data_IF_592482915967
#
_entry.id   IF_592482915967
#
_cell.length_a   1.000
_cell.length_b   1.000
_cell.length_c   1.000
_cell.angle_alpha   90.00
_cell.angle_beta   90.00
_cell.angle_gamma   90.00
#
_symmetry.space_group_name_H-M   'P 1'
#
loop_
_entity.id
_entity.type
_entity.pdbx_description
1 polymer ?
#
# COMPACT_ATOMS: atom_id res chain seq x y z
N UNK A 1 -15.47 -18.00 -2.03
CA UNK A 1 -15.41 -17.06 -2.72
C UNK A 1 -13.92 -16.64 -4.02
N UNK A 2 -14.03 -16.95 -4.93
CA UNK A 2 -11.91 -17.33 -5.33
C UNK A 2 -12.39 -15.59 -6.07
N UNK A 3 -11.69 -14.54 -5.59
CA UNK A 3 -11.32 -13.67 -6.00
C UNK A 3 -10.45 -14.00 -7.17
N UNK A 4 -10.49 -14.34 -8.58
CA UNK A 4 -9.37 -14.22 -9.19
C UNK A 4 -8.89 -12.76 -9.27
N UNK A 5 -8.07 -12.26 -8.88
CA UNK A 5 -7.17 -11.22 -9.12
C UNK A 5 -6.66 -11.26 -10.94
N UNK A 6 -6.77 -10.75 -11.60
CA UNK A 6 -6.75 -10.97 -13.24
C UNK A 6 -5.11 -10.39 -13.19
N UNK A 7 -3.99 -10.73 -12.55
CA UNK A 7 -2.69 -9.99 -13.20
C UNK A 7 -2.42 -9.73 -14.79
N UNK A 8 -2.67 -8.92 -14.94
CA UNK A 8 -2.10 -7.66 -16.09
C UNK A 8 -0.65 -7.75 -16.33
N UNK A 9 0.43 -8.71 -17.12
CA UNK A 9 1.76 -9.03 -17.19
C UNK A 9 2.55 -8.04 -16.76
N UNK A 10 2.32 -6.72 -17.04
CA UNK A 10 3.43 -5.48 -16.96
C UNK A 10 2.94 -3.97 -15.98
N UNK A 11 1.38 -4.19 -15.44
CA UNK A 11 1.12 -2.73 -14.60
C UNK A 11 0.31 -3.57 -13.38
N UNK A 12 0.40 -2.70 -12.60
CA UNK A 12 -0.11 -3.32 -11.02
C UNK A 12 -1.87 -2.84 -11.57
N UNK A 13 -2.15 -3.86 -10.68
CA UNK A 13 -4.01 -3.89 -11.14
C UNK A 13 -4.91 -3.79 -10.25
N UNK A 14 -5.00 -2.22 -10.17
CA UNK A 14 -6.26 -1.81 -9.62
C UNK A 14 -7.09 -2.55 -9.59
N UNK A 15 -7.91 -3.26 -8.51
CA UNK A 15 -9.12 -3.38 -8.56
C UNK A 15 -10.21 -2.25 -8.53
N UNK A 16 -11.07 -1.61 -9.22
CA UNK A 16 -11.94 -0.71 -9.67
C UNK A 16 -12.78 -0.94 -8.35
N UNK A 17 -13.39 -0.16 -7.03
CA UNK A 17 -13.75 0.02 -6.13
C UNK A 17 -13.20 0.74 -5.11
N UNK A 18 -13.68 1.94 -4.82
CA UNK A 18 -12.95 3.23 -4.41
C UNK A 18 -14.09 2.22 -2.98
N UNK A 19 -13.24 1.57 -1.98
CA UNK A 19 -13.74 1.65 -0.77
C UNK A 19 -13.77 3.16 -0.09
N UNK A 20 -14.01 3.34 1.39
CA UNK A 20 -14.63 4.68 1.72
C UNK A 20 -13.00 5.22 2.35
N UNK A 21 -11.71 4.29 2.09
CA UNK A 21 -10.64 5.07 2.23
C UNK A 21 -9.92 4.97 1.58
N UNK A 22 -9.72 5.46 0.26
CA UNK A 22 -8.53 5.83 -0.83
C UNK A 22 -7.81 4.29 -1.25
N UNK A 23 -8.08 3.11 -0.56
CA UNK A 23 -6.50 2.19 -0.37
C UNK A 23 -7.34 1.17 -1.26
N UNK A 24 -7.08 0.59 -2.56
CA UNK A 24 -6.85 0.37 -3.32
C UNK A 24 -5.58 -1.27 -3.54
N UNK A 25 -6.41 -2.43 -3.19
CA UNK A 25 -5.45 -3.57 -3.47
C UNK A 25 -4.74 -3.55 -5.02
N UNK A 26 -3.20 -3.39 -4.61
CA UNK A 26 -2.17 -3.26 -5.33
C UNK A 26 -1.26 -4.91 -5.47
N UNK A 27 -0.87 -5.19 -7.07
CA UNK A 27 0.15 -6.99 -6.74
C UNK A 27 0.78 -6.98 -8.25
N UNK A 28 2.14 -7.11 -8.17
CA UNK A 28 2.61 -7.75 -9.49
C UNK A 28 3.40 -8.66 -9.32
N UNK A 29 3.67 -9.70 -10.69
CA UNK A 29 4.94 -10.54 -10.41
C UNK A 29 6.00 -9.96 -11.57
N UNK A 30 7.36 -10.68 -11.24
CA UNK A 30 8.09 -10.34 -11.47
C UNK A 30 9.10 -12.09 -12.20
N UNK A 31 9.30 -12.07 -13.31
CA UNK A 31 9.72 -13.38 -14.06
C UNK A 31 11.38 -12.95 -14.86
N UNK A 32 11.85 -14.12 -14.96
CA UNK A 32 12.77 -13.45 -15.99
C UNK A 32 12.61 -13.14 -17.71
N UNK A 33 11.02 -12.92 -17.81
CA UNK A 33 10.48 -12.53 -18.97
C UNK A 33 10.00 -10.84 -18.49
N UNK A 34 9.71 -10.93 -17.48
CA UNK A 34 9.35 -9.44 -16.83
C UNK A 34 10.10 -8.75 -15.45
N UNK A 35 11.05 -8.87 -15.89
CA UNK A 35 11.68 -8.21 -14.55
C UNK A 35 11.66 -7.18 -13.57
N UNK A 36 10.40 -6.27 -14.20
CA UNK A 36 10.99 -5.05 -13.44
C UNK A 36 9.01 -4.86 -13.88
N UNK A 37 8.47 -4.13 -12.42
CA UNK A 37 6.84 -3.59 -12.14
C UNK A 37 6.83 -2.22 -11.60
N UNK A 38 6.14 -1.54 -12.91
CA UNK A 38 6.55 0.29 -12.71
C UNK A 38 5.34 0.41 -12.01
N UNK A 39 5.35 1.26 -10.61
CA UNK A 39 3.77 1.84 -10.16
C UNK A 39 4.01 3.41 -10.93
N UNK A 40 3.25 4.06 -11.15
CA UNK A 40 3.55 5.61 -12.02
C UNK A 40 3.16 5.97 -10.78
N UNK A 41 3.12 7.62 -10.69
CA UNK A 41 2.21 8.78 -10.46
C UNK A 41 0.97 8.37 -11.20
N UNK A 42 0.11 8.92 -10.25
CA UNK A 42 -1.51 9.71 -10.91
C UNK A 42 -1.07 10.74 -10.71
N UNK A 43 -1.79 11.58 -11.87
CA UNK A 43 -2.17 12.91 -12.15
C UNK A 43 -3.69 13.27 -11.52
N UNK A 44 -3.88 13.27 -10.55
CA UNK A 44 -5.01 13.65 -9.74
C UNK A 44 -4.92 14.51 -8.80
N UNK A 45 -3.98 15.16 -8.60
CA UNK A 45 -3.08 16.31 -7.38
C UNK A 45 -3.48 15.74 -5.59
N UNK A 46 -3.42 14.10 -6.01
CA UNK A 46 -3.90 13.68 -4.19
C UNK A 46 -2.06 13.18 -4.25
N UNK A 47 -1.88 13.24 -3.06
CA UNK A 47 -0.80 12.60 -2.56
C UNK A 47 -1.02 10.98 -2.25
N UNK A 48 0.17 10.38 -3.35
CA UNK A 48 -0.02 8.91 -3.33
C UNK A 48 0.72 7.71 -2.20
N UNK A 49 0.68 6.47 -1.99
CA UNK A 49 1.09 5.67 -1.27
C UNK A 49 1.27 4.94 -1.80
N UNK A 50 2.49 3.79 -2.28
CA UNK A 50 2.50 2.08 -2.12
C UNK A 50 2.90 1.52 -0.51
N UNK A 51 2.13 0.75 -0.40
CA UNK A 51 2.06 -0.27 1.09
C UNK A 51 2.63 -1.36 0.73
N UNK A 52 3.90 -1.57 0.58
CA UNK A 52 3.97 -3.14 0.16
C UNK A 52 4.02 -4.44 1.45
N UNK A 53 3.49 -4.94 1.36
CA UNK A 53 3.24 -6.27 2.28
C UNK A 53 3.53 -7.10 2.35
N UNK A 54 3.44 -7.78 0.88
CA UNK A 54 4.05 -9.41 1.23
C UNK A 54 5.55 -9.57 -0.21
N UNK A 55 5.86 -10.09 -0.30
CA UNK A 55 6.85 -10.65 -1.58
C UNK A 55 6.95 -12.18 -1.32
N UNK A 56 6.25 -13.10 -2.28
CA UNK A 56 7.03 -14.25 -2.04
C UNK A 56 7.17 -14.82 -3.27
N UNK A 57 7.44 -16.09 -3.24
CA UNK A 57 8.19 -17.13 -4.19
C UNK A 57 6.71 -18.13 -5.26
N UNK A 58 6.43 -18.13 -6.57
CA UNK A 58 5.72 -18.99 -6.80
C UNK A 58 5.78 -20.58 -6.61
N UNK A 59 4.65 -20.94 -6.65
CA UNK A 59 5.32 -22.76 -6.87
C UNK A 59 6.34 -23.44 -7.85
N UNK A 60 6.22 -22.45 -9.05
CA UNK A 60 7.21 -23.01 -9.71
C UNK A 60 8.40 -22.10 -10.34
N UNK A 61 8.66 -21.69 -9.18
CA UNK A 61 10.14 -20.95 -8.63
C UNK A 61 11.44 -22.04 -8.40
N UNK A 62 12.37 -22.20 -8.97
CA UNK A 62 13.23 -22.80 -8.75
C UNK A 62 13.97 -22.55 -7.29
N UNK A 63 14.76 -23.29 -6.83
CA UNK A 63 15.32 -23.35 -5.87
C UNK A 63 16.81 -22.55 -5.78
N UNK A 64 16.53 -21.46 -6.16
CA UNK A 64 18.08 -20.29 -6.28
C UNK A 64 17.19 -18.89 -5.43
N UNK A 65 18.63 -18.19 -4.88
CA UNK A 65 18.50 -16.71 -4.64
C UNK A 65 17.79 -16.16 -5.92
N UNK A 66 16.54 -15.24 -4.99
CA UNK A 66 15.96 -14.59 -5.45
C UNK A 66 16.21 -13.15 -5.16
N UNK A 67 16.58 -12.42 -5.90
CA UNK A 67 16.57 -10.67 -5.10
C UNK A 67 15.65 -9.52 -5.80
N UNK A 68 15.14 -9.10 -5.05
CA UNK A 68 13.94 -8.23 -5.38
C UNK A 68 14.63 -6.81 -4.91
N UNK A 69 14.68 -5.63 -5.94
CA UNK A 69 15.35 -4.19 -5.58
C UNK A 69 13.66 -3.44 -5.82
N UNK A 70 14.02 -2.08 -5.17
CA UNK A 70 12.99 -1.09 -5.63
C UNK A 70 13.91 -0.46 -6.32
N UNK A 71 13.81 0.39 -7.02
CA UNK A 71 14.95 1.30 -7.93
C UNK A 71 13.99 2.41 -8.30
N UNK A 72 14.47 3.74 -7.33
CA UNK A 72 13.38 5.45 -6.97
C UNK A 72 14.69 6.36 -7.72
N UNK A 73 14.42 7.34 -7.75
CA UNK A 73 14.79 8.49 -8.25
C UNK A 73 15.00 8.84 -6.78
N UNK A 74 16.73 8.73 -6.62
CA UNK A 74 17.25 9.42 -5.21
C UNK A 74 16.88 11.04 -5.68
N UNK A 75 17.64 11.75 -4.06
CA UNK A 75 17.65 13.03 -3.82
C UNK A 75 18.54 13.99 -5.12
N UNK A 76 19.76 12.85 -5.40
CA UNK A 76 20.30 13.58 -6.40
C UNK A 76 20.29 13.40 -8.29
N UNK A 77 19.12 12.70 -8.22
CA UNK A 77 18.10 11.99 -8.93
C UNK A 77 19.03 10.80 -9.91
N UNK A 78 19.79 10.14 -9.08
CA UNK A 78 20.52 8.89 -9.94
C UNK A 78 19.14 8.11 -9.52
N UNK A 79 18.91 6.87 -10.60
CA UNK A 79 18.29 5.42 -10.04
C UNK A 79 19.73 4.30 -10.02
N UNK A 80 19.32 4.08 -8.14
CA UNK A 80 20.11 3.19 -7.93
C UNK A 80 19.20 2.07 -7.03
N UNK A 81 18.88 1.27 -7.64
CA UNK A 81 18.29 0.16 -7.12
C UNK A 81 18.64 -0.39 -5.72
N UNK A 82 17.77 -0.38 -4.92
CA UNK A 82 17.79 -0.73 -3.50
C UNK A 82 17.49 -2.01 -2.85
N UNK A 83 18.21 -3.64 -2.54
CA UNK A 83 17.81 -4.41 -3.04
C UNK A 83 16.47 -4.01 -1.11
N UNK A 84 15.41 -4.70 -1.35
CA UNK A 84 14.59 -5.44 -0.08
C UNK A 84 14.28 -6.10 -0.05
N UNK A 85 14.55 -7.65 -0.49
CA UNK A 85 14.46 -9.08 -0.35
C UNK A 85 15.10 -9.79 -1.12
N UNK A 86 15.74 -10.72 -0.28
CA UNK A 86 16.10 -11.68 -0.80
C UNK A 86 15.42 -13.12 -0.56
N UNK A 87 14.31 -13.94 -1.50
CA UNK A 87 14.15 -15.51 -0.91
C UNK A 87 14.46 -16.80 -2.19
N UNK A 88 14.42 -17.55 -1.05
CA UNK A 88 14.88 -18.89 -1.97
C UNK A 88 13.72 -19.87 -1.39
N UNK A 89 13.16 -20.75 -2.06
CA UNK A 89 11.99 -21.55 -1.60
C UNK A 89 12.04 -22.87 -0.45
N UNK A 90 13.65 -23.14 -0.34
CA UNK A 90 14.09 -23.77 0.60
C UNK A 90 14.30 -23.35 2.09
N UNK A 91 14.80 -21.41 1.97
CA UNK A 91 14.59 -21.20 3.18
C UNK A 91 14.06 -19.92 3.83
N UNK A 92 13.57 -19.34 2.72
CA UNK A 92 12.81 -18.22 2.73
C UNK A 92 11.73 -18.20 1.93
N UNK A 93 10.79 -18.42 1.53
CA UNK A 93 10.20 -18.63 0.19
C UNK A 93 9.07 -17.35 0.11
N UNK A 94 8.60 -16.70 1.64
CA UNK A 94 7.71 -15.31 1.46
C UNK A 94 8.31 -14.26 2.83
N UNK A 95 8.23 -13.47 2.70
CA UNK A 95 8.32 -12.30 3.53
C UNK A 95 7.28 -11.54 3.84
N UNK A 96 7.00 -10.46 4.89
CA UNK A 96 6.07 -9.81 4.93
C UNK A 96 6.83 -8.57 5.79
N UNK A 97 6.64 -7.49 4.86
CA UNK A 97 7.49 -6.18 5.43
C UNK A 97 6.45 -5.01 6.13
N UNK A 98 5.71 -5.42 6.54
CA UNK A 98 5.28 -4.64 7.42
C UNK A 98 4.04 -3.44 7.24
N UNK A 99 4.35 -3.33 5.59
CA UNK A 99 3.65 -2.20 5.08
C UNK A 99 4.68 -1.21 4.60
N UNK A 100 6.06 -1.89 3.88
CA UNK A 100 6.94 -0.74 3.30
C UNK A 100 6.23 0.48 2.47
N UNK A 101 6.39 1.54 3.28
CA UNK A 101 5.45 2.72 2.27
C UNK A 101 6.77 3.22 1.34
N UNK A 102 6.22 3.80 -0.01
CA UNK A 102 6.91 3.74 -1.31
C UNK A 102 6.56 4.96 -1.86
N UNK A 103 6.97 6.18 -2.30
CA UNK A 103 6.17 7.57 -2.84
C UNK A 103 6.24 7.50 -4.59
N UNK A 104 5.05 6.96 -5.29
CA UNK A 104 5.11 7.00 -7.12
C UNK A 104 6.25 7.80 -7.73
N UNK A 105 6.91 7.57 -8.51
CA UNK A 105 6.62 6.46 -9.65
C UNK A 105 8.04 5.47 -8.46
N UNK A 106 7.97 4.36 -8.40
CA UNK A 106 8.59 3.31 -8.21
C UNK A 106 8.76 2.07 -9.28
N UNK A 107 9.76 1.66 -9.32
CA UNK A 107 10.00 0.09 -10.36
C UNK A 107 10.32 -0.45 -9.08
N UNK A 108 9.68 -1.85 -9.26
CA UNK A 108 10.33 -2.67 -8.37
C UNK A 108 11.30 -3.94 -9.41
N UNK A 109 12.24 -4.58 -9.25
CA UNK A 109 13.05 -5.20 -10.02
C UNK A 109 13.47 -6.35 -9.73
N UNK A 110 13.31 -7.45 -10.33
CA UNK A 110 14.20 -8.70 -9.95
C UNK A 110 15.47 -9.06 -10.53
N UNK A 111 16.43 -8.77 -9.59
CA UNK A 111 18.15 -8.47 -9.92
C UNK A 111 18.84 -9.85 -10.34
N UNK A 112 18.01 -11.11 -9.45
CA UNK A 112 18.78 -12.58 -9.93
C UNK A 112 16.95 -13.12 -9.31
N UNK A 113 17.69 -14.61 -10.20
CA UNK A 113 16.80 -15.25 -10.08
C UNK A 113 15.92 -15.13 -11.16
N UNK A 114 14.93 -16.82 -11.38
CA UNK A 114 13.94 -16.59 -12.45
C UNK A 114 12.48 -16.20 -12.64
N UNK A 115 12.13 -16.51 -11.14
CA UNK A 115 10.92 -16.11 -10.60
C UNK A 115 9.83 -17.77 -10.91
N UNK A 116 8.67 -17.18 -10.16
CA UNK A 116 8.06 -15.90 -10.37
C UNK A 116 8.04 -15.48 -9.12
N UNK A 117 8.74 -14.27 -8.92
CA UNK A 117 8.15 -13.72 -7.50
C UNK A 117 6.77 -12.83 -7.87
N UNK A 118 6.24 -12.85 -6.81
CA UNK A 118 4.70 -12.08 -6.06
C UNK A 118 5.41 -10.74 -5.48
N UNK A 119 4.64 -9.90 -5.92
CA UNK A 119 4.53 -8.62 -4.89
C UNK A 119 3.13 -8.34 -4.69
N UNK A 120 2.72 -8.05 -3.18
CA UNK A 120 1.47 -7.28 -3.17
C UNK A 120 1.21 -6.54 -1.68
N UNK A 121 0.15 -5.70 -1.62
CA UNK A 121 0.23 -4.35 -1.44
C UNK A 121 -0.75 -3.54 -1.36
N UNK A 122 -0.93 -2.18 -0.90
CA UNK A 122 -1.99 -1.54 -0.88
C UNK A 122 -1.51 -0.16 -2.00
N UNK A 123 -2.25 0.13 -2.94
CA UNK A 123 -2.20 1.87 -3.06
C UNK A 123 -3.06 2.60 -2.29
N UNK A 124 -2.67 3.63 -2.06
CA UNK A 124 -3.41 4.39 -1.08
C UNK A 124 -3.39 6.19 -1.52
N UNK A 125 -4.57 6.49 -2.17
CA UNK A 125 -4.81 7.74 -2.27
C UNK A 125 -4.75 8.40 -0.89
N UNK A 126 -3.98 9.76 0.01
CA UNK A 126 -4.15 10.51 0.91
C UNK A 126 -4.93 11.66 0.48
N UNK A 127 -6.34 11.98 0.91
CA UNK A 127 -6.97 12.91 0.89
C UNK A 127 -6.67 13.76 1.93
N UNK A 128 -6.71 14.99 1.65
CA UNK A 128 -6.48 16.67 2.68
C UNK A 128 -7.83 16.22 3.53
N UNK A 129 -7.35 16.18 4.78
CA UNK A 129 -8.66 16.09 6.23
C UNK A 129 -8.98 17.65 5.77
N UNK A 130 -9.15 18.15 5.05
CA UNK A 130 -9.99 19.48 5.23
C UNK A 130 -11.62 18.93 5.27
N UNK A 131 -12.11 17.17 5.20
CA UNK A 131 -13.45 17.07 5.15
C UNK A 131 -13.57 16.27 5.69
N UNK A 132 -12.99 15.60 6.99
CA UNK A 132 -13.09 15.47 8.56
C UNK A 132 -14.47 16.08 8.82
N UNK A 133 -15.30 15.56 9.06
CA UNK A 133 -17.04 16.45 9.68
C UNK A 133 -16.26 16.42 10.73
N UNK A 134 -17.25 18.10 11.21
CA UNK A 134 -16.49 18.40 12.59
C UNK A 134 -17.67 17.65 13.52
N UNK A 135 -16.89 16.42 14.53
CA UNK A 135 -17.72 16.25 15.42
C UNK A 135 -18.59 16.99 16.46
N UNK A 136 -19.31 16.87 16.15
CA UNK A 136 -20.55 17.83 16.84
C UNK A 136 -20.72 17.25 18.25
N UNK A 137 -19.78 18.48 18.92
CA UNK A 137 -20.38 18.38 20.48
C UNK A 137 -21.98 18.26 20.98
N UNK A 138 -22.49 17.84 21.48
CA UNK A 138 -23.86 18.12 22.12
C UNK A 138 -23.52 18.81 23.22
N UNK A 139 -24.50 20.19 23.05
CA UNK A 139 -24.27 20.88 23.57
C UNK A 139 -25.47 21.01 24.82
N UNK A 140 -25.05 20.58 26.25
CA UNK A 140 -25.89 20.52 27.10
C UNK A 140 -25.90 22.20 27.90
N UNK A 141 -27.42 22.08 27.62
CA UNK A 141 -28.12 23.52 27.90
C UNK A 141 -28.23 23.44 29.74
N UNK A 142 -27.75 23.83 30.74
CA UNK A 142 -27.88 24.07 31.90
C UNK A 142 -28.60 24.79 31.87
N UNK A 143 -30.00 23.82 32.03
CA UNK A 143 -31.59 25.02 32.57
C UNK A 143 -31.33 25.33 34.28
N UNK A 144 -30.24 26.10 34.55
CA UNK A 144 -30.76 26.80 35.71
C UNK A 144 -31.48 27.29 36.24
N UNK A 145 -33.02 26.86 36.48
CA UNK A 145 -34.06 27.14 36.84
C UNK A 145 -34.08 28.58 38.39
N UNK A 146 -34.36 29.50 38.07
CA UNK A 146 -34.57 30.35 39.36
C UNK A 146 -35.88 30.55 39.81
N UNK A 147 -36.49 29.81 41.06
CA UNK A 147 -37.65 29.89 41.91
C UNK A 147 -37.58 30.12 43.77
N UNK A 148 -37.39 31.30 44.20
CA UNK A 148 -37.41 31.51 45.46
C UNK A 148 -38.76 30.68 46.32
N UNK A 149 -38.96 30.59 47.80
CA UNK A 149 -39.62 31.16 48.67
C UNK A 149 -39.74 29.30 49.81
N UNK A 150 -39.74 29.74 50.49
CA UNK A 150 -40.29 29.34 51.72
C UNK A 150 -40.20 29.65 52.77
N UNK A 151 -41.54 30.27 53.21
CA UNK A 151 -41.85 30.82 54.63
C UNK A 151 -42.82 29.33 55.04
N UNK A 152 -42.43 29.06 56.20
CA UNK A 152 -43.21 28.23 57.36
C UNK A 152 -42.51 28.10 58.32
N UNK A 153 -42.16 28.58 59.77
CA UNK A 153 -43.03 28.49 61.30
C UNK A 153 -42.91 29.61 61.69
#
# INVERSE_FOLDING_TARGET
MLFSLVFAPQELVSAAGVGPTGRVPAGCQLTMGARSCVVKEDDDFLEHLVLLRTICLGADARDELHVVAVDSKNTYGEHKPVPIAALRSSVLPMISLKGLELVPPVTFVLQCGAGPVYLSGQHVTLEDDAASQPYKEELWEEDVGDEDDCGAV
#
